data_IF_491271553999
#
_entry.id   IF_491271553999
#
_cell.length_a   1.000
_cell.length_b   1.000
_cell.length_c   1.000
_cell.angle_alpha   90.00
_cell.angle_beta   90.00
_cell.angle_gamma   90.00
#
_symmetry.space_group_name_H-M   'P 1'
#
loop_
_entity.id
_entity.type
_entity.pdbx_description
1 polymer ?
#
# COMPACT_ATOMS: atom_id res chain seq x y z
N UNK A 1 -8.19 27.84 -30.48
CA UNK A 1 -6.94 27.83 -29.88
C UNK A 1 -5.64 28.70 -30.14
N UNK A 2 -5.06 29.71 -29.83
CA UNK A 2 -4.26 30.63 -30.76
C UNK A 2 -3.39 30.34 -31.26
N UNK A 3 -2.31 29.01 -31.14
CA UNK A 3 -1.63 28.32 -32.00
C UNK A 3 -1.68 27.80 -33.03
N UNK A 4 -3.23 27.38 -33.11
CA UNK A 4 -3.75 26.71 -34.59
C UNK A 4 -4.13 27.90 -35.71
N UNK A 5 -4.33 29.32 -35.19
CA UNK A 5 -4.76 29.91 -36.00
C UNK A 5 -3.17 30.54 -36.24
N UNK A 6 -1.82 31.06 -35.62
CA UNK A 6 -0.91 31.53 -36.07
C UNK A 6 -0.20 30.26 -36.98
N UNK A 7 -0.32 29.03 -36.70
CA UNK A 7 0.29 27.77 -37.41
C UNK A 7 -0.49 27.99 -38.85
N UNK A 8 -1.93 28.76 -39.09
CA UNK A 8 -2.62 28.77 -40.10
C UNK A 8 -2.04 30.20 -40.94
N UNK A 9 -1.84 31.09 -40.41
CA UNK A 9 -1.54 32.38 -41.01
C UNK A 9 -0.15 32.02 -41.24
N UNK A 10 1.06 31.60 -40.77
CA UNK A 10 2.26 31.13 -41.49
C UNK A 10 2.22 29.94 -42.38
N UNK A 11 1.40 29.54 -42.96
CA UNK A 11 0.90 28.71 -44.16
C UNK A 11 1.34 27.45 -43.50
N UNK A 12 1.63 26.75 -42.09
CA UNK A 12 1.80 25.61 -41.93
C UNK A 12 0.70 24.82 -41.46
N UNK A 13 0.65 23.77 -41.67
CA UNK A 13 -0.17 22.27 -40.57
C UNK A 13 -0.49 22.48 -39.58
N UNK A 14 -1.28 23.40 -39.15
CA UNK A 14 -1.23 23.12 -37.05
C UNK A 14 -0.91 21.64 -36.60
N UNK A 15 0.05 21.49 -35.72
CA UNK A 15 0.07 20.06 -34.83
C UNK A 15 -1.21 19.58 -34.30
N UNK A 16 -1.45 17.85 -34.15
CA UNK A 16 -1.91 17.65 -33.40
C UNK A 16 -1.76 17.84 -31.81
N UNK A 17 -2.92 18.27 -31.20
CA UNK A 17 -2.38 18.88 -29.21
C UNK A 17 -2.93 17.46 -28.60
N UNK A 18 -2.10 17.32 -27.80
CA UNK A 18 -2.88 16.55 -26.65
C UNK A 18 -1.99 17.12 -24.94
N UNK A 19 -3.85 17.39 -24.46
CA UNK A 19 -4.21 18.07 -23.34
C UNK A 19 -3.54 17.00 -22.32
N UNK A 20 -2.86 17.28 -21.26
CA UNK A 20 -2.30 16.67 -20.05
C UNK A 20 -3.22 17.77 -18.87
N UNK A 21 -3.62 16.70 -17.72
CA UNK A 21 -3.61 17.19 -16.35
C UNK A 21 -2.68 17.47 -15.83
N UNK A 22 -2.71 18.37 -14.70
CA UNK A 22 -1.69 18.65 -13.61
C UNK A 22 -1.65 17.57 -12.18
N UNK A 23 -0.57 17.51 -12.30
CA UNK A 23 -0.06 16.67 -10.70
C UNK A 23 -0.43 17.59 -9.47
N UNK A 24 -1.15 17.08 -8.57
CA UNK A 24 -1.91 17.77 -7.64
C UNK A 24 -0.69 17.20 -6.12
N UNK A 25 -0.90 18.32 -5.10
CA UNK A 25 -0.45 17.01 -3.92
C UNK A 25 -1.06 16.17 -3.25
N UNK A 26 -1.20 15.65 -2.05
CA UNK A 26 -1.68 14.43 -1.39
C UNK A 26 -2.97 15.00 -1.10
N UNK A 27 -3.11 16.16 -1.08
CA UNK A 27 -4.96 17.07 -0.26
C UNK A 27 -5.45 17.47 -1.82
N UNK A 28 -4.94 17.29 -2.92
CA UNK A 28 -5.56 18.17 -4.48
C UNK A 28 -5.16 19.40 -4.33
N UNK A 29 -4.55 20.06 -4.10
CA UNK A 29 -3.77 21.47 -3.96
C UNK A 29 -2.77 21.26 -5.22
N UNK A 30 -2.43 22.26 -6.09
CA UNK A 30 -1.32 22.55 -7.14
C UNK A 30 -0.30 22.44 -6.10
N UNK A 31 1.02 21.62 -6.66
CA UNK A 31 2.11 21.65 -6.74
C UNK A 31 2.70 23.05 -6.87
N UNK A 32 3.46 23.57 -5.63
CA UNK A 32 4.54 24.70 -5.72
C UNK A 32 5.62 24.61 -4.91
N UNK A 33 7.19 24.72 -5.81
CA UNK A 33 8.14 24.66 -5.21
C UNK A 33 8.15 25.68 -3.98
N UNK A 34 7.48 26.83 -3.85
CA UNK A 34 7.44 27.29 -2.61
C UNK A 34 6.90 27.19 -1.92
N UNK A 35 6.10 26.13 -1.67
CA UNK A 35 4.92 25.73 -0.47
C UNK A 35 6.01 24.20 0.20
N UNK A 36 6.88 23.83 -0.86
CA UNK A 36 7.04 22.19 -0.83
C UNK A 36 6.54 20.62 -0.95
N UNK A 37 5.08 21.18 -1.08
CA UNK A 37 4.05 20.10 -1.46
C UNK A 37 4.15 19.26 -2.42
N UNK A 38 5.10 19.26 -2.86
CA UNK A 38 5.48 18.32 -4.36
C UNK A 38 6.33 16.43 -4.00
N UNK A 39 6.15 15.58 -4.33
CA UNK A 39 7.15 14.95 -4.50
C UNK A 39 8.20 14.97 -5.39
N UNK A 40 9.29 15.43 -5.47
CA UNK A 40 10.47 14.77 -6.41
C UNK A 40 10.52 14.06 -7.50
N UNK A 41 11.37 13.76 -8.21
CA UNK A 41 11.55 12.87 -9.33
C UNK A 41 13.02 11.71 -8.13
N UNK A 42 13.31 12.49 -7.99
CA UNK A 42 14.25 11.69 -6.79
C UNK A 42 13.80 11.46 -5.46
N UNK A 43 12.84 12.18 -5.28
CA UNK A 43 12.29 11.00 -3.73
C UNK A 43 11.26 10.11 -4.11
N UNK A 44 11.06 10.17 -5.12
CA UNK A 44 10.01 9.03 -5.51
C UNK A 44 10.89 7.56 -6.00
N UNK A 45 12.16 7.75 -6.60
CA UNK A 45 13.14 6.90 -7.37
C UNK A 45 13.52 6.28 -5.97
N UNK A 46 13.91 7.14 -4.67
CA UNK A 46 14.23 6.72 -3.11
C UNK A 46 13.95 5.78 -3.43
N UNK A 47 12.79 5.88 -3.19
CA UNK A 47 11.43 5.09 -2.07
C UNK A 47 10.70 3.91 -3.00
N UNK A 48 10.83 3.69 -4.43
CA UNK A 48 10.08 2.85 -5.13
C UNK A 48 10.90 3.07 -6.64
N UNK A 49 10.15 2.17 -7.61
CA UNK A 49 10.53 1.67 -8.94
C UNK A 49 10.70 3.23 -9.52
N UNK A 50 11.48 2.92 -10.87
CA UNK A 50 11.42 4.05 -11.48
C UNK A 50 10.27 3.47 -12.67
N UNK A 51 9.31 2.44 -12.47
CA UNK A 51 8.38 1.45 -13.27
C UNK A 51 6.95 2.16 -12.71
N UNK A 52 7.21 2.02 -11.73
CA UNK A 52 5.45 2.85 -10.58
C UNK A 52 5.53 4.28 -11.19
N UNK A 53 6.81 5.18 -11.29
CA UNK A 53 6.53 6.66 -11.81
C UNK A 53 6.15 6.85 -13.15
N UNK A 54 6.61 5.70 -14.00
CA UNK A 54 6.29 5.42 -15.48
C UNK A 54 4.83 4.87 -16.03
N UNK A 55 4.01 3.97 -14.99
CA UNK A 55 2.83 3.90 -14.22
C UNK A 55 2.03 5.11 -14.47
N UNK A 56 2.37 5.63 -13.23
CA UNK A 56 2.01 7.13 -12.58
C UNK A 56 1.54 7.94 -13.84
N UNK A 57 2.48 8.14 -14.56
CA UNK A 57 2.64 9.06 -15.76
C UNK A 57 1.53 8.47 -16.83
N UNK A 58 1.87 7.16 -16.82
CA UNK A 58 0.77 6.59 -18.24
C UNK A 58 -0.59 6.77 -18.53
N UNK A 59 -0.97 6.15 -17.31
CA UNK A 59 -3.02 6.31 -16.37
C UNK A 59 -2.95 7.66 -16.74
N UNK A 60 -4.29 7.32 -17.43
CA UNK A 60 -4.77 8.39 -17.79
C UNK A 60 -4.71 10.12 -17.78
N UNK A 61 -3.69 10.41 -18.76
CA UNK A 61 -2.74 11.46 -18.39
C UNK A 61 -3.83 12.77 -18.81
N UNK A 62 -5.25 12.71 -19.37
CA UNK A 62 -6.20 13.89 -19.01
C UNK A 62 -7.05 14.06 -18.24
N UNK A 63 -6.44 13.32 -16.94
CA UNK A 63 -6.92 13.80 -15.54
C UNK A 63 -6.21 14.19 -14.50
N UNK A 64 -6.34 15.18 -13.75
CA UNK A 64 -5.88 15.49 -12.27
C UNK A 64 -5.13 14.06 -11.50
N UNK A 65 -4.12 13.91 -11.25
CA UNK A 65 -3.72 12.88 -10.12
C UNK A 65 -3.09 13.43 -9.00
N UNK A 66 -3.25 13.04 -8.00
CA UNK A 66 -2.32 13.41 -6.78
C UNK A 66 -1.24 12.31 -6.83
N UNK A 67 -0.46 13.14 -6.31
CA UNK A 67 0.76 12.78 -5.59
C UNK A 67 1.33 13.02 -4.52
N UNK A 68 2.07 12.25 -3.91
CA UNK A 68 2.54 12.44 -2.26
C UNK A 68 3.21 11.06 -1.74
N UNK A 69 4.08 11.42 -0.84
CA UNK A 69 4.73 10.19 -0.01
C UNK A 69 3.48 9.82 0.45
N UNK A 70 2.91 10.04 1.13
CA UNK A 70 1.63 8.67 1.72
C UNK A 70 1.22 7.90 0.76
N UNK A 71 0.83 8.34 -0.70
CA UNK A 71 0.12 8.18 -1.44
C UNK A 71 1.04 6.65 -2.33
N UNK A 72 2.35 7.35 -2.38
CA UNK A 72 3.13 6.27 -3.03
C UNK A 72 3.19 4.54 -2.72
N UNK A 73 2.80 4.25 -1.73
CA UNK A 73 2.58 2.42 -1.20
C UNK A 73 1.52 1.99 -2.45
N UNK A 74 -0.10 2.77 -2.56
CA UNK A 74 -0.69 2.69 -3.13
C UNK A 74 -0.48 2.79 -4.40
N UNK A 75 0.23 3.53 -4.88
CA UNK A 75 0.85 3.96 -6.39
C UNK A 75 1.69 3.06 -7.10
N UNK A 76 2.56 2.17 -6.26
CA UNK A 76 3.31 1.34 -6.89
C UNK A 76 2.24 -0.12 -6.59
N UNK A 77 1.17 -0.23 -5.88
CA UNK A 77 0.84 -1.49 -6.08
C UNK A 77 -0.13 -1.40 -6.71
N UNK A 78 -0.72 -0.40 -7.62
CA UNK A 78 -1.70 -0.19 -8.88
C UNK A 78 -0.86 -0.61 -9.77
N UNK A 79 0.92 -0.25 -10.10
CA UNK A 79 1.95 -0.29 -11.29
C UNK A 79 1.67 -2.37 -10.94
N UNK A 80 2.32 -2.70 -10.15
CA UNK A 80 1.98 -4.25 -9.86
C UNK A 80 1.02 -4.99 -9.72
N UNK A 81 -0.13 -4.59 -9.79
CA UNK A 81 -1.68 -4.98 -10.36
C UNK A 81 -1.43 -4.85 -11.84
N UNK A 82 -1.00 -4.06 -12.20
CA UNK A 82 -1.23 -4.15 -13.43
C UNK A 82 -0.24 -5.14 -14.56
N UNK A 83 0.78 -5.04 -13.85
CA UNK A 83 1.66 -6.01 -14.28
C UNK A 83 1.43 -7.76 -13.92
N UNK A 84 1.00 -7.89 -12.94
CA UNK A 84 0.09 -9.29 -13.07
C UNK A 84 -0.85 -9.37 -13.71
N UNK A 85 -1.99 -8.24 -14.12
CA UNK A 85 -2.84 -8.35 -15.52
C UNK A 85 -2.31 -8.40 -16.51
N UNK A 86 -1.70 -7.91 -16.93
CA UNK A 86 -1.11 -7.89 -18.02
C UNK A 86 -0.60 -8.93 -18.60
N UNK A 87 0.01 -10.17 -17.72
CA UNK A 87 0.77 -11.30 -18.58
C UNK A 87 2.26 -10.60 -19.26
N UNK A 88 2.87 -11.59 -19.42
CA UNK A 88 4.16 -11.10 -20.35
C UNK A 88 4.18 -11.09 -21.78
N UNK A 89 2.83 -11.67 -22.38
CA UNK A 89 2.52 -12.37 -24.01
C UNK A 89 1.98 -10.82 -24.62
N UNK A 90 1.51 -10.11 -23.75
CA UNK A 90 0.63 -8.84 -24.67
C UNK A 90 1.62 -7.83 -25.15
N UNK A 91 1.85 -7.63 -26.11
CA UNK A 91 2.94 -6.70 -26.56
C UNK A 91 2.29 -5.50 -26.50
N UNK A 92 0.96 -5.08 -26.96
CA UNK A 92 0.47 -3.99 -26.64
C UNK A 92 0.20 -3.39 -25.18
N UNK A 93 0.20 -3.98 -24.08
CA UNK A 93 -0.05 -3.61 -22.97
C UNK A 93 0.36 -2.61 -22.63
N UNK A 94 -0.08 -1.65 -21.27
CA UNK A 94 -0.02 -0.67 -20.72
C UNK A 94 1.49 -1.02 -19.50
N UNK A 95 1.96 -2.45 -19.37
CA UNK A 95 2.76 -2.86 -18.28
C UNK A 95 4.25 -3.10 -19.74
N UNK A 96 3.61 -3.61 -20.49
CA UNK A 96 4.78 -3.74 -21.62
C UNK A 96 5.70 -2.56 -22.24
N UNK A 97 4.72 -1.34 -22.08
CA UNK A 97 5.03 -0.33 -22.51
C UNK A 97 5.95 0.55 -21.67
N UNK A 98 5.72 0.43 -20.66
CA UNK A 98 6.27 0.65 -18.75
C UNK A 98 7.74 0.07 -18.54
N UNK A 99 8.04 -1.21 -19.31
CA UNK A 99 9.31 -1.98 -19.12
C UNK A 99 10.00 -1.58 -19.72
N UNK A 100 9.64 -1.43 -21.08
CA UNK A 100 10.19 -0.86 -22.13
C UNK A 100 11.41 0.52 -21.86
N UNK A 101 10.35 1.46 -21.72
CA UNK A 101 11.07 2.38 -21.07
C UNK A 101 12.10 3.16 -19.74
N UNK A 102 11.92 1.76 -19.34
CA UNK A 102 13.36 1.89 -17.75
C UNK A 102 14.15 0.85 -18.29
N UNK A 103 15.18 0.75 -17.57
CA UNK A 103 16.30 -0.53 -17.10
C UNK A 103 16.13 -0.92 -16.00
N UNK A 104 16.77 -1.94 -15.83
CA UNK A 104 17.25 -2.82 -14.09
C UNK A 104 15.78 -4.12 -13.93
N UNK A 105 15.68 -4.57 -12.50
CA UNK A 105 14.95 -5.64 -12.76
C UNK A 105 13.33 -4.59 -12.78
N UNK A 106 12.50 -5.88 -13.35
CA UNK A 106 11.06 -5.00 -13.54
C UNK A 106 10.72 -6.10 -12.81
N UNK A 107 9.35 -5.76 -12.16
CA UNK A 107 8.36 -6.92 -11.81
C UNK A 107 7.86 -7.68 -12.83
N UNK A 108 7.35 -9.25 -12.58
CA UNK A 108 6.68 -9.95 -13.52
C UNK A 108 5.64 -10.44 -12.79
N UNK A 109 4.83 -10.86 -13.90
CA UNK A 109 3.71 -11.52 -13.64
C UNK A 109 3.57 -12.72 -12.76
N UNK A 110 3.61 -12.71 -11.75
CA UNK A 110 3.93 -13.66 -10.49
C UNK A 110 2.76 -15.04 -11.20
N UNK A 111 3.52 -16.00 -11.12
CA UNK A 111 2.86 -17.17 -10.97
C UNK A 111 2.30 -17.62 -9.61
N UNK A 112 1.22 -17.39 -9.10
CA UNK A 112 0.64 -17.28 -7.97
C UNK A 112 -1.10 -17.10 -7.71
N UNK A 113 -1.66 -17.33 -6.39
CA UNK A 113 -2.86 -17.13 -6.12
C UNK A 113 -2.84 -15.63 -5.85
N UNK A 114 -2.01 -14.85 -5.19
CA UNK A 114 -1.96 -13.39 -4.59
C UNK A 114 -0.37 -12.51 -5.06
N UNK A 115 -1.00 -12.03 -5.35
CA UNK A 115 -0.20 -10.35 -5.43
C UNK A 115 0.64 -10.09 -4.96
N UNK A 116 2.17 -10.48 -4.38
CA UNK A 116 3.42 -9.19 -3.58
C UNK A 116 3.44 -8.34 -3.78
N UNK A 117 2.23 -7.11 -2.69
CA UNK A 117 2.45 -5.31 -3.40
C UNK A 117 3.97 -4.94 -2.57
N UNK A 118 4.14 -3.51 -3.02
CA UNK A 118 4.77 -2.82 -1.95
C UNK A 118 4.17 -2.64 -0.40
N UNK A 119 2.66 -2.73 -0.62
CA UNK A 119 2.01 -2.17 0.59
C UNK A 119 2.18 -3.82 1.76
N UNK A 120 2.34 -4.60 1.01
CA UNK A 120 2.41 -6.19 1.78
C UNK A 120 3.83 -6.48 2.25
N UNK A 121 4.70 -5.59 1.45
CA UNK A 121 6.22 -5.58 2.21
C UNK A 121 6.24 -4.80 3.46
N UNK A 122 5.63 -3.47 3.35
CA UNK A 122 5.62 -2.53 3.74
C UNK A 122 4.99 -2.41 5.10
N UNK A 123 3.77 -3.33 5.01
CA UNK A 123 3.01 -4.12 6.46
C UNK A 123 3.95 -4.85 7.20
N UNK A 124 4.45 -6.17 6.62
CA UNK A 124 5.54 -6.88 7.09
C UNK A 124 6.39 -5.94 7.47
N UNK A 125 7.36 -5.02 7.05
CA UNK A 125 8.19 -4.25 7.85
C UNK A 125 7.69 -3.46 9.29
N UNK A 126 6.99 -2.96 9.34
CA UNK A 126 5.73 -2.44 9.73
C UNK A 126 5.29 -2.94 11.07
N UNK A 127 5.04 -4.07 10.68
CA UNK A 127 4.48 -5.20 12.09
C UNK A 127 5.91 -6.23 12.70
N UNK A 128 6.73 -6.26 12.30
CA UNK A 128 8.16 -6.75 12.04
C UNK A 128 8.99 -5.37 13.50
N UNK A 129 8.50 -4.29 13.31
CA UNK A 129 9.65 -3.37 13.06
C UNK A 129 10.81 -3.66 13.01
N UNK A 130 11.54 -3.97 11.54
CA UNK A 130 12.64 -4.99 10.92
C UNK A 130 12.82 -4.17 10.08
N UNK A 131 14.38 -3.67 9.98
CA UNK A 131 14.44 -2.75 8.68
C UNK A 131 15.85 -4.30 8.26
N UNK A 132 16.03 -5.20 8.61
CA UNK A 132 17.15 -6.12 7.95
C UNK A 132 16.15 -6.86 6.52
N UNK A 133 17.43 -6.76 5.80
CA UNK A 133 16.56 -6.89 4.38
C UNK A 133 16.53 -9.03 4.40
N UNK A 134 17.27 -8.82 4.78
CA UNK A 134 17.01 -10.44 4.43
C UNK A 134 15.84 -11.37 5.33
N UNK A 135 15.77 -10.78 6.71
CA UNK A 135 14.55 -11.14 7.22
C UNK A 135 13.28 -11.21 6.56
N UNK A 136 13.11 -9.96 5.88
CA UNK A 136 12.05 -9.65 4.96
C UNK A 136 11.90 -10.55 3.87
N UNK A 137 13.36 -10.53 3.35
CA UNK A 137 13.02 -11.31 2.16
C UNK A 137 12.96 -13.19 2.56
N UNK A 138 13.08 -13.43 3.46
CA UNK A 138 13.45 -14.88 3.80
C UNK A 138 11.79 -14.79 4.29
N UNK A 139 10.85 -13.78 4.77
CA UNK A 139 9.67 -14.33 4.99
C UNK A 139 8.70 -13.90 3.79
N UNK A 140 9.11 -12.89 2.81
CA UNK A 140 8.73 -13.06 1.46
C UNK A 140 8.17 -14.63 0.62
N UNK A 141 9.62 -15.36 1.02
CA UNK A 141 9.80 -16.33 0.17
C UNK A 141 9.02 -17.60 0.89
N UNK A 142 9.06 -17.73 2.41
CA UNK A 142 8.30 -18.40 2.94
C UNK A 142 6.48 -18.03 2.94
N UNK A 143 6.45 -17.27 2.45
CA UNK A 143 5.10 -16.44 2.06
C UNK A 143 4.49 -17.11 0.32
N UNK A 144 5.01 -16.83 -0.10
CA UNK A 144 5.55 -17.48 -1.51
C UNK A 144 6.54 -17.52 -2.37
N UNK A 145 6.69 -18.89 -2.25
CA UNK A 145 8.16 -19.32 -2.97
C UNK A 145 8.79 -18.73 -4.42
N UNK A 146 7.53 -18.70 -4.94
CA UNK A 146 7.34 -18.49 -6.49
C UNK A 146 8.30 -16.73 -6.51
N UNK A 147 8.25 -15.96 -5.57
CA UNK A 147 8.99 -14.63 -5.48
C UNK A 147 10.58 -14.93 -5.77
N UNK A 148 10.98 -16.13 -5.79
CA UNK A 148 12.12 -16.73 -5.88
C UNK A 148 12.62 -16.51 -7.14
N UNK A 149 11.77 -16.15 -8.36
CA UNK A 149 11.61 -16.42 -10.06
C UNK A 149 11.92 -14.88 -10.36
N UNK A 150 12.35 -14.01 -9.38
CA UNK A 150 12.05 -12.50 -9.35
C UNK A 150 12.86 -11.80 -8.67
N UNK A 151 13.61 -12.28 -7.71
CA UNK A 151 14.55 -11.76 -6.64
C UNK A 151 15.14 -10.94 -6.53
N UNK A 152 15.42 -10.27 -7.49
CA UNK A 152 16.47 -9.33 -7.88
C UNK A 152 15.50 -7.84 -8.03
N UNK A 153 14.06 -7.75 -8.40
CA UNK A 153 13.12 -6.90 -8.17
C UNK A 153 12.79 -6.90 -7.08
N UNK A 154 12.33 -7.86 -6.27
CA UNK A 154 12.13 -8.21 -4.93
C UNK A 154 12.76 -7.37 -3.93
N UNK A 155 14.16 -7.92 -3.79
CA UNK A 155 15.33 -7.06 -3.39
C UNK A 155 15.37 -5.59 -3.64
N UNK A 156 15.09 -4.93 -4.60
CA UNK A 156 15.12 -3.68 -4.95
C UNK A 156 13.84 -3.14 -4.47
N UNK A 157 12.71 -3.82 -4.34
CA UNK A 157 11.83 -3.28 -3.63
C UNK A 157 11.39 -3.27 -2.18
N UNK A 158 12.04 -4.18 -1.94
CA UNK A 158 12.23 -4.74 -0.31
C UNK A 158 13.37 -3.14 0.31
N UNK A 159 14.22 -3.28 -0.80
CA UNK A 159 14.92 -1.96 0.00
C UNK A 159 14.86 -0.54 0.02
N UNK A 160 13.41 -0.36 -0.92
CA UNK A 160 12.46 0.87 -1.28
C UNK A 160 11.89 1.38 0.10
N UNK A 161 11.15 0.04 0.20
CA UNK A 161 10.11 -0.29 1.29
C UNK A 161 10.77 0.10 3.11
N UNK A 162 12.07 -0.55 3.08
CA UNK A 162 12.81 -0.45 4.55
C UNK A 162 13.38 1.33 4.05
N UNK A 163 13.99 1.77 3.35
CA UNK A 163 13.84 3.16 3.27
C UNK A 163 12.68 4.36 3.26
N UNK A 164 11.62 3.74 2.81
CA UNK A 164 10.46 4.82 2.53
C UNK A 164 9.97 4.80 4.42
N UNK A 165 10.38 3.52 5.11
CA UNK A 165 9.83 3.17 6.60
C UNK A 165 10.50 4.22 6.64
N UNK A 166 11.85 4.10 7.00
CA UNK A 166 13.22 4.52 7.71
C UNK A 166 13.05 6.04 7.77
N UNK A 167 13.35 6.51 6.72
CA UNK A 167 13.08 7.90 6.22
C UNK A 167 11.63 8.81 6.38
N UNK A 168 11.19 7.77 5.96
CA UNK A 168 10.02 8.92 5.96
C UNK A 168 8.58 8.81 6.86
N UNK A 169 8.23 6.96 6.87
CA UNK A 169 7.93 6.64 8.29
C UNK A 169 7.51 7.18 9.46
N UNK A 170 9.11 6.44 9.98
CA UNK A 170 9.06 6.49 11.19
C UNK A 170 9.16 8.02 11.90
N UNK A 171 9.99 9.14 10.85
CA UNK A 171 10.28 10.49 11.60
C UNK A 171 8.83 11.30 11.46
N UNK A 172 7.46 10.61 11.06
CA UNK A 172 6.58 10.76 10.86
C UNK A 172 5.24 10.38 11.29
N UNK A 173 5.68 9.38 11.99
CA UNK A 173 5.09 8.41 13.15
C UNK A 173 3.97 9.25 14.28
N UNK A 174 3.06 9.04 13.98
CA UNK A 174 1.80 9.96 14.91
C UNK A 174 1.69 8.67 15.69
N UNK A 175 2.29 8.66 17.17
CA UNK A 175 1.42 7.10 17.87
C UNK A 175 0.05 7.44 18.18
N UNK A 176 -0.63 6.93 17.89
CA UNK A 176 -2.36 6.99 18.13
C UNK A 176 -3.03 6.09 19.21
N UNK A 177 -3.80 6.28 19.68
CA UNK A 177 -4.47 4.61 20.77
C UNK A 177 -5.36 4.72 20.88
N UNK A 178 -6.21 3.73 20.66
CA UNK A 178 -7.64 2.77 20.40
C UNK A 178 -8.10 3.14 21.94
N UNK A 179 -9.21 4.21 21.60
CA UNK A 179 -10.15 4.65 22.67
C UNK A 179 -10.77 3.31 23.27
N UNK A 180 -11.33 3.32 24.00
CA UNK A 180 -12.25 2.47 24.37
C UNK A 180 -14.07 2.24 24.16
N UNK A 181 -13.87 3.53 23.02
CA UNK A 181 -15.73 3.34 22.52
C UNK A 181 -15.90 2.17 21.77
N UNK A 182 -14.96 1.46 21.42
CA UNK A 182 -15.39 -0.19 20.40
C UNK A 182 -15.37 -1.33 21.28
N UNK A 183 -14.65 -1.30 22.68
CA UNK A 183 -14.44 -2.33 23.57
C UNK A 183 -15.38 -3.72 22.92
N UNK A 184 -16.70 -3.49 23.28
CA UNK A 184 -17.26 -4.58 22.83
C UNK A 184 -17.58 -5.06 21.37
N UNK A 185 -17.23 -4.44 20.29
CA UNK A 185 -16.98 -4.94 19.47
C UNK A 185 -15.60 -5.78 19.02
N UNK A 186 -14.08 -5.53 19.54
CA UNK A 186 -13.16 -5.87 20.23
C UNK A 186 -13.21 -7.01 20.92
N UNK A 187 -14.24 -7.32 21.68
CA UNK A 187 -14.33 -8.13 22.75
C UNK A 187 -15.26 -9.14 21.69
N UNK A 188 -16.15 -9.30 20.41
CA UNK A 188 -16.10 -9.86 19.87
C UNK A 188 -15.61 -10.42 18.47
N UNK A 189 -14.23 -9.40 18.34
CA UNK A 189 -13.52 -9.64 17.48
C UNK A 189 -12.59 -11.08 18.00
N UNK A 190 -12.21 -10.55 19.22
CA UNK A 190 -11.41 -11.68 19.99
C UNK A 190 -11.84 -12.96 20.07
N UNK A 191 -13.18 -13.14 20.50
CA UNK A 191 -13.78 -13.96 20.55
C UNK A 191 -14.05 -15.27 19.01
N UNK A 192 -14.38 -14.20 18.12
CA UNK A 192 -14.01 -14.58 16.75
C UNK A 192 -12.44 -15.64 16.27
N UNK A 193 -11.39 -14.67 16.73
CA UNK A 193 -10.34 -15.08 16.57
C UNK A 193 -9.73 -16.41 17.76
N UNK A 194 -10.11 -16.38 18.16
CA UNK A 194 -9.78 -17.59 19.87
C UNK A 194 -10.52 -18.49 19.11
N UNK A 195 -11.81 -18.48 18.91
CA UNK A 195 -12.55 -19.51 17.97
C UNK A 195 -11.72 -19.92 16.90
N UNK A 196 -11.30 -19.42 16.04
CA UNK A 196 -10.76 -19.81 14.72
C UNK A 196 -8.95 -19.98 15.49
N UNK A 197 -8.30 -20.00 16.15
CA UNK A 197 -7.03 -20.24 16.39
C UNK A 197 -7.73 -21.78 17.26
N UNK A 198 -8.20 -22.45 18.07
CA UNK A 198 -9.10 -23.66 18.55
C UNK A 198 -9.59 -24.40 17.51
N UNK A 199 -9.50 -24.29 15.86
CA UNK A 199 -9.43 -24.98 15.05
C UNK A 199 -8.40 -25.33 14.55
N UNK A 200 -7.27 -25.09 14.78
CA UNK A 200 -5.74 -25.33 14.21
C UNK A 200 -5.73 -25.21 12.83
N UNK A 201 -6.42 -24.42 12.21
CA UNK A 201 -6.36 -23.89 11.16
C UNK A 201 -5.34 -22.73 10.89
N UNK A 202 -4.56 -22.47 9.42
CA UNK A 202 -3.69 -21.35 9.86
C UNK A 202 -4.79 -20.10 9.01
N UNK A 203 -4.94 -19.10 9.73
CA UNK A 203 -5.38 -17.92 9.68
C UNK A 203 -5.56 -17.26 8.09
N UNK A 204 -6.40 -17.41 7.34
CA UNK A 204 -6.49 -16.46 6.08
C UNK A 204 -6.71 -15.19 6.24
N UNK A 205 -6.35 -14.57 5.22
CA UNK A 205 -6.11 -12.72 5.30
C UNK A 205 -8.21 -12.47 5.03
N UNK A 206 -8.72 -13.26 4.95
CA UNK A 206 -10.02 -13.19 3.93
C UNK A 206 -11.19 -13.41 5.08
N UNK A 207 -10.97 -14.59 5.53
CA UNK A 207 -11.07 -14.82 6.88
C UNK A 207 -11.08 -13.53 8.20
N UNK A 208 -9.86 -13.46 8.60
CA UNK A 208 -9.61 -12.41 9.31
C UNK A 208 -10.51 -10.77 9.30
N UNK A 209 -10.54 -10.54 7.90
CA UNK A 209 -11.29 -9.80 7.27
C UNK A 209 -12.63 -9.66 7.66
N UNK A 210 -13.20 -10.92 7.11
CA UNK A 210 -14.34 -11.64 7.79
C UNK A 210 -14.95 -11.13 9.21
N UNK A 211 -14.35 -11.71 10.29
CA UNK A 211 -14.07 -11.81 11.41
C UNK A 211 -14.41 -10.52 11.80
N UNK A 212 -13.41 -9.21 11.13
CA UNK A 212 -13.35 -8.15 11.70
C UNK A 212 -14.59 -6.86 10.96
N UNK A 213 -14.72 -7.71 10.16
CA UNK A 213 -16.58 -6.70 9.71
C UNK A 213 -17.36 -7.27 10.46
N UNK A 214 -17.43 -8.50 10.67
CA UNK A 214 -18.70 -9.21 11.70
C UNK A 214 -18.70 -8.48 12.92
N UNK A 215 -17.72 -8.46 13.41
CA UNK A 215 -17.48 -7.98 14.54
C UNK A 215 -18.23 -6.54 14.94
N UNK A 216 -17.65 -5.25 13.86
CA UNK A 216 -18.28 -4.21 13.81
C UNK A 216 -19.71 -4.21 13.35
N UNK A 217 -20.01 -4.73 12.91
CA UNK A 217 -21.65 -4.86 12.12
C UNK A 217 -22.40 -5.25 13.51
N UNK A 218 -22.21 -6.25 14.35
CA UNK A 218 -22.80 -6.74 15.07
C UNK A 218 -22.83 -5.62 16.43
N UNK A 219 -22.11 -5.14 16.53
CA UNK A 219 -22.24 -3.66 17.84
C UNK A 219 -23.08 -2.32 16.91
N UNK A 220 -23.12 -2.59 15.70
CA UNK A 220 -23.31 -0.80 15.24
C UNK A 220 -22.85 -0.02 15.16
N UNK A 221 -21.65 -0.25 14.99
CA UNK A 221 -20.47 1.03 14.87
C UNK A 221 -20.19 1.65 13.99
N UNK A 222 -20.02 2.37 13.59
CA UNK A 222 -19.38 3.45 12.35
C UNK A 222 -18.16 2.22 11.54
N UNK A 223 -18.79 1.95 10.48
CA UNK A 223 -17.03 1.09 9.98
C UNK A 223 -16.13 1.47 9.71
N UNK A 224 -15.81 3.11 9.58
CA UNK A 224 -14.93 3.93 9.42
C UNK A 224 -14.04 3.97 10.53
N UNK A 225 -14.43 4.37 11.62
CA UNK A 225 -13.77 4.37 13.24
C UNK A 225 -13.86 3.18 13.31
N UNK A 226 -14.34 2.27 13.41
CA UNK A 226 -13.93 0.88 13.52
C UNK A 226 -12.81 0.55 13.48
N UNK A 227 -12.64 0.03 11.83
CA UNK A 227 -11.05 0.02 11.57
C UNK A 227 -10.03 0.93 11.60
N UNK A 228 -10.18 1.94 11.70
CA UNK A 228 -9.77 3.30 12.74
C UNK A 228 -9.40 2.91 14.22
N UNK A 229 -10.30 2.14 14.74
CA UNK A 229 -9.54 1.87 15.87
C UNK A 229 -8.75 0.31 15.90
N UNK A 230 -9.36 -0.49 14.91
CA UNK A 230 -8.12 -1.44 14.45
C UNK A 230 -6.66 -1.35 14.18
N UNK A 231 -6.74 -0.17 13.44
CA UNK A 231 -5.62 0.17 13.09
C UNK A 231 -4.92 1.42 14.28
N UNK A 232 -5.30 1.71 15.44
CA UNK A 232 -4.95 2.32 16.27
C UNK A 232 -4.42 1.23 17.38
N UNK A 233 -4.96 -0.26 17.45
CA UNK A 233 -4.31 -0.64 18.63
C UNK A 233 -3.67 -1.60 17.59
N UNK A 234 -3.62 -1.92 16.22
CA UNK A 234 -2.37 -3.01 15.72
C UNK A 234 -1.39 -2.26 15.23
N UNK A 235 -1.27 -0.68 14.77
CA UNK A 235 -0.31 0.00 14.39
C UNK A 235 0.14 1.33 14.83
N UNK A 236 -0.63 1.27 16.09
CA UNK A 236 -0.49 2.93 16.59
C UNK A 236 -1.08 4.24 15.64
N UNK A 237 -1.46 3.86 14.51
CA UNK A 237 -1.99 4.93 13.65
C UNK A 237 -3.66 4.76 13.47
N UNK A 238 -3.95 5.97 12.82
CA UNK A 238 -5.54 6.61 12.42
C UNK A 238 -5.83 5.43 10.87
N UNK A 239 -4.73 4.90 10.25
CA UNK A 239 -4.87 3.91 8.79
C UNK A 239 -3.85 3.13 8.30
N UNK A 240 -4.26 1.88 7.78
CA UNK A 240 -3.49 1.00 7.21
C UNK A 240 -3.74 0.26 6.73
N UNK A 241 -2.92 -0.89 5.90
CA UNK A 241 -3.67 -2.15 5.21
C UNK A 241 -4.89 -2.34 5.23
N UNK A 242 -5.56 -3.30 4.43
CA UNK A 242 -6.50 -4.17 4.98
C UNK A 242 -6.30 -5.20 6.01
N UNK A 243 -6.98 -4.77 7.26
CA UNK A 243 -6.65 -5.06 8.65
C UNK A 243 -6.62 -6.76 8.47
N UNK A 244 -7.54 -8.00 7.60
CA UNK A 244 -7.16 -8.63 7.75
C UNK A 244 -6.48 -9.52 7.14
N UNK A 245 -5.72 -8.70 5.99
CA UNK A 245 -4.33 -9.27 5.56
C UNK A 245 -3.39 -9.10 6.94
N UNK A 246 -3.15 -7.77 7.64
CA UNK A 246 -2.14 -7.58 8.61
C UNK A 246 -2.43 -8.50 9.57
N UNK A 247 -3.37 -8.84 10.21
CA UNK A 247 -3.81 -10.13 11.48
C UNK A 247 -3.34 -11.13 10.88
N UNK A 248 -4.05 -11.75 9.61
CA UNK A 248 -3.35 -12.83 8.95
C UNK A 248 -1.37 -13.17 9.19
N UNK A 249 -0.87 -12.05 8.37
CA UNK A 249 0.47 -11.86 8.91
C UNK A 249 1.35 -11.97 9.77
N UNK A 250 0.65 -10.90 10.95
CA UNK A 250 1.23 -11.33 12.76
C UNK A 250 1.02 -12.76 12.59
N UNK A 251 0.22 -13.40 12.54
CA UNK A 251 -0.77 -14.48 13.52
C UNK A 251 -1.73 -14.52 14.17
N UNK A 252 -2.52 -15.27 14.28
CA UNK A 252 -3.58 -15.40 15.03
C UNK A 252 -3.25 -15.33 16.71
N UNK A 253 -2.31 -15.80 17.04
CA UNK A 253 -1.78 -15.54 18.58
C UNK A 253 -1.34 -14.07 19.09
N UNK A 254 -0.48 -13.90 18.21
CA UNK A 254 -0.07 -12.37 18.64
C UNK A 254 -1.23 -11.20 18.21
N UNK A 255 -2.47 -11.64 17.41
CA UNK A 255 -3.54 -10.77 17.30
C UNK A 255 -4.59 -10.77 18.45
N UNK A 256 -4.15 -11.62 19.07
CA UNK A 256 -5.04 -12.19 20.19
C UNK A 256 -4.50 -11.36 21.16
N UNK A 257 -3.39 -11.81 21.13
CA UNK A 257 -2.38 -11.40 22.25
C UNK A 257 -2.77 -9.55 22.65
N UNK A 258 -2.64 -9.25 21.25
CA UNK A 258 -2.58 -7.48 21.00
C UNK A 258 -4.04 -7.22 21.91
N UNK A 259 -4.92 -7.83 21.32
CA UNK A 259 -6.48 -7.41 22.00
C UNK A 259 -7.03 -7.74 23.48
N UNK A 260 -6.18 -8.73 24.16
CA UNK A 260 -6.12 -9.19 25.14
C UNK A 260 -5.29 -8.05 25.97
N UNK A 261 -4.28 -7.35 26.17
CA UNK A 261 -3.46 -6.63 26.27
C UNK A 261 -4.55 -4.86 26.48
N UNK A 262 -4.64 -4.89 25.50
CA UNK A 262 -5.72 -3.48 25.69
C UNK A 262 -6.95 -3.55 26.28
N UNK A 263 -7.39 -4.62 26.25
CA UNK A 263 -8.95 -5.06 26.83
C UNK A 263 -8.19 -5.38 28.47
N UNK A 264 -7.55 -5.48 28.62
CA UNK A 264 -6.57 -5.96 30.27
C UNK A 264 -6.60 -4.16 31.09
N UNK A 265 -5.59 -3.69 29.58
CA UNK A 265 -6.06 -2.25 30.67
C UNK A 265 -6.62 -1.11 31.48
N UNK A 266 -7.91 -1.78 31.08
CA UNK A 266 -9.26 -1.70 31.61
C UNK A 266 -9.15 -2.18 33.30
N UNK A 267 -8.09 -2.83 33.74
CA UNK A 267 -8.39 -3.33 35.09
C UNK A 267 -7.49 -3.03 35.94
N UNK A 268 -6.11 -2.14 35.68
CA UNK A 268 -5.20 -1.38 36.26
C UNK A 268 -5.22 0.26 36.60
N UNK A 269 -6.75 1.02 35.82
CA UNK A 269 -7.11 2.60 35.83
C UNK A 269 -8.33 2.67 36.59
N UNK A 270 -9.10 1.50 37.87
CA UNK A 270 -9.48 1.59 38.65
C UNK A 270 -9.29 1.37 40.44
#
# INVERSE_FOLDING_TARGET
RLSKKIAKEIGARAPELFKYELFLDETGRKISKKIGNGVSIDQWLKYGPVDSLLYFMFLKPQQSKKMGLPLLPKIIDGYLELVAKSGETVVDSPAHFVKRLSKGAHATAAHGENIITYSLIYNLVLALAVTDHEIVRQFLIKYQPEIKDNIEYFDELIDDVITYYREYYLPNKVEEQAGREHDGALRDFLAGLEKYAGSGRELLADEAQTLAFKAGKNHDVAMKEWFKTLYRLFLKQSSGPKIGSFVALIGVDKAIGRLKEHLSEEVTKG
#
